data_IF_106306392178
#
_entry.id   IF_106306392178
#
_cell.length_a   1.000
_cell.length_b   1.000
_cell.length_c   1.000
_cell.angle_alpha   90.00
_cell.angle_beta   90.00
_cell.angle_gamma   90.00
#
_symmetry.space_group_name_H-M   'P 1'
#
loop_
_entity.id
_entity.type
_entity.pdbx_description
1 polymer ?
#
# COMPACT_ATOMS: atom_id res chain seq x y z
N UNK A 1 33.16 5.14 -8.90
CA UNK A 1 31.92 4.50 -8.92
C UNK A 1 30.94 5.49 -9.35
N UNK A 2 30.66 6.08 -10.63
CA UNK A 2 29.72 7.21 -10.47
C UNK A 2 28.81 7.24 -9.41
N UNK A 3 28.41 8.17 -9.02
CA UNK A 3 26.80 8.12 -8.02
C UNK A 3 25.73 8.53 -9.41
N UNK A 4 25.22 7.47 -9.88
CA UNK A 4 24.45 8.03 -10.54
C UNK A 4 23.15 8.95 -9.52
N UNK A 5 23.09 10.19 -9.64
CA UNK A 5 21.43 10.52 -8.93
C UNK A 5 20.17 10.59 -9.84
N UNK A 6 19.95 9.06 -8.89
CA UNK A 6 18.87 8.13 -9.47
C UNK A 6 17.29 9.33 -8.91
N UNK A 7 16.88 10.14 -9.79
CA UNK A 7 15.71 10.65 -9.64
C UNK A 7 14.80 9.96 -9.30
N UNK A 8 14.03 10.11 -7.72
CA UNK A 8 12.92 9.19 -7.61
C UNK A 8 11.53 8.42 -8.61
N UNK A 9 11.60 9.60 -9.67
CA UNK A 9 10.82 9.26 -10.77
C UNK A 9 11.49 7.92 -11.33
N UNK A 10 12.67 8.36 -11.72
CA UNK A 10 13.18 7.32 -12.18
C UNK A 10 13.36 5.86 -11.61
N UNK A 11 13.37 5.84 -10.17
CA UNK A 11 13.40 4.36 -9.60
C UNK A 11 12.26 4.09 -9.95
N UNK A 12 11.11 4.83 -9.65
CA UNK A 12 9.72 4.01 -9.87
C UNK A 12 9.55 3.66 -10.68
N UNK A 13 9.90 4.02 -12.11
CA UNK A 13 9.59 4.30 -13.27
C UNK A 13 10.70 2.52 -13.83
N UNK A 14 11.75 2.15 -13.09
CA UNK A 14 12.09 1.39 -13.25
C UNK A 14 11.75 0.10 -12.16
N UNK A 15 11.23 0.30 -10.96
CA UNK A 15 10.56 -0.39 -10.53
C UNK A 15 9.64 -1.38 -11.01
N UNK A 16 8.63 -0.19 -11.61
CA UNK A 16 7.46 -0.67 -12.47
C UNK A 16 8.15 -1.54 -13.94
N UNK A 17 9.03 -1.63 -14.26
CA UNK A 17 9.38 -2.60 -15.18
C UNK A 17 9.79 -3.53 -14.73
N UNK A 18 10.21 -3.23 -13.88
CA UNK A 18 11.24 -4.66 -13.09
C UNK A 18 9.54 -5.49 -12.89
N UNK A 19 8.98 -5.01 -11.75
CA UNK A 19 7.28 -5.64 -11.70
C UNK A 19 6.86 -6.20 -12.38
N UNK A 20 6.64 -5.71 -13.59
CA UNK A 20 6.25 -5.87 -14.56
C UNK A 20 6.97 -6.85 -15.38
N UNK A 21 8.17 -7.12 -15.56
CA UNK A 21 8.59 -8.83 -16.13
C UNK A 21 8.21 -9.50 -15.44
N UNK A 22 8.37 -9.59 -13.43
CA UNK A 22 7.96 -10.25 -13.08
C UNK A 22 6.59 -11.01 -12.80
N UNK A 23 5.85 -9.88 -12.57
CA UNK A 23 4.20 -10.10 -12.35
C UNK A 23 3.42 -10.70 -13.20
N UNK A 24 4.15 -10.28 -14.66
CA UNK A 24 2.98 -11.02 -15.78
C UNK A 24 3.79 -11.38 -16.61
N UNK A 25 5.26 -11.17 -17.04
CA UNK A 25 5.79 -12.13 -17.85
C UNK A 25 6.28 -13.19 -17.68
N UNK A 26 6.87 -13.64 -16.02
CA UNK A 26 7.57 -14.39 -15.33
C UNK A 26 6.86 -15.06 -14.50
N UNK A 27 5.16 -14.66 -14.34
CA UNK A 27 4.17 -15.32 -13.24
C UNK A 27 4.23 -16.67 -13.50
N UNK A 28 4.44 -18.08 -12.72
CA UNK A 28 4.10 -18.93 -13.51
C UNK A 28 2.20 -19.20 -13.65
N UNK A 29 1.23 -18.09 -13.21
CA UNK A 29 -0.18 -18.01 -13.29
C UNK A 29 -0.31 -16.81 -13.74
N UNK A 30 -1.07 -16.65 -14.73
CA UNK A 30 -1.86 -15.46 -14.89
C UNK A 30 -3.81 -15.18 -14.88
N UNK A 31 -4.05 -14.50 -14.35
CA UNK A 31 -5.15 -14.59 -13.73
C UNK A 31 -6.19 -14.77 -14.82
N UNK A 32 -7.17 -15.08 -15.36
CA UNK A 32 -7.99 -15.39 -16.67
C UNK A 32 -8.70 -13.74 -16.72
N UNK A 33 -8.83 -13.73 -17.83
CA UNK A 33 -9.30 -12.81 -18.63
C UNK A 33 -10.54 -11.90 -17.90
N UNK A 34 -11.80 -13.34 -17.72
CA UNK A 34 -12.66 -12.63 -17.09
C UNK A 34 -12.69 -12.54 -15.32
N UNK A 35 -11.91 -13.39 -14.81
CA UNK A 35 -11.00 -12.45 -13.77
C UNK A 35 -10.70 -11.00 -13.49
N UNK A 36 -9.91 -11.04 -14.75
CA UNK A 36 -9.06 -9.69 -14.22
C UNK A 36 -10.57 -8.32 -14.72
N UNK A 37 -11.02 -9.01 -15.24
CA UNK A 37 -12.05 -7.52 -15.92
C UNK A 37 -13.04 -7.46 -14.50
N UNK A 38 -13.39 -8.43 -13.63
CA UNK A 38 -14.20 -8.26 -12.43
C UNK A 38 -13.57 -8.09 -11.68
N UNK A 39 -12.43 -7.81 -11.52
CA UNK A 39 -11.34 -7.47 -10.50
C UNK A 39 -11.30 -5.61 -10.64
N UNK A 40 -11.60 -5.72 -12.28
CA UNK A 40 -11.22 -4.11 -12.74
C UNK A 40 -12.68 -3.44 -12.54
N UNK A 41 -13.61 -4.30 -12.73
CA UNK A 41 -14.73 -3.80 -12.54
C UNK A 41 -15.24 -3.14 -10.68
N UNK A 42 -15.06 -4.01 -9.60
CA UNK A 42 -14.77 -4.79 -8.54
C UNK A 42 -14.13 -3.27 -7.96
N UNK A 43 -13.00 -2.98 -8.61
CA UNK A 43 -11.63 -2.43 -7.57
C UNK A 43 -12.43 -1.18 -6.75
N UNK A 44 -13.17 0.05 -7.93
CA UNK A 44 -13.53 1.05 -7.05
C UNK A 44 -14.49 1.23 -6.03
N UNK A 45 -15.30 0.00 -6.15
CA UNK A 45 -16.06 -0.29 -5.14
C UNK A 45 -15.58 -0.85 -3.76
N UNK A 46 -14.18 -2.24 -4.23
CA UNK A 46 -13.44 -2.20 -3.25
C UNK A 46 -12.81 -1.26 -2.39
N UNK A 47 -12.26 -0.04 -3.17
CA UNK A 47 -11.62 0.88 -2.25
C UNK A 47 -12.35 1.93 -1.84
N UNK A 48 -13.46 2.05 -1.74
CA UNK A 48 -13.96 2.75 -1.11
C UNK A 48 -14.71 2.06 0.06
N UNK A 49 -15.02 0.99 -0.30
CA UNK A 49 -15.03 -0.28 1.10
C UNK A 49 -13.61 -0.08 2.27
N UNK A 50 -12.52 0.19 1.86
CA UNK A 50 -11.61 0.16 2.15
C UNK A 50 -11.33 1.44 3.08
N UNK A 51 -11.79 2.38 2.05
CA UNK A 51 -11.70 3.78 3.08
C UNK A 51 -12.92 3.72 3.80
N UNK A 52 -14.06 3.18 3.80
CA UNK A 52 -15.37 3.55 4.83
C UNK A 52 -15.16 2.75 5.50
N UNK A 53 -14.09 2.03 5.78
CA UNK A 53 -13.69 1.07 7.07
C UNK A 53 -12.66 1.15 7.81
N UNK A 54 -11.49 1.87 6.71
CA UNK A 54 -10.48 2.15 6.64
C UNK A 54 -10.45 3.77 7.96
N UNK A 55 -11.14 4.59 7.47
CA UNK A 55 -11.30 5.87 7.96
C UNK A 55 -11.54 5.66 9.58
N UNK A 56 -12.81 5.07 10.41
CA UNK A 56 -13.23 4.58 11.22
C UNK A 56 -12.45 3.86 12.08
N UNK A 57 -11.43 2.98 11.30
CA UNK A 57 -10.29 2.14 12.09
C UNK A 57 -9.13 3.18 12.68
N UNK A 58 -8.59 3.88 11.55
CA UNK A 58 -7.34 5.00 12.09
C UNK A 58 -8.29 5.43 12.83
N UNK A 59 -9.06 6.50 13.17
CA UNK A 59 -10.01 7.22 14.08
C UNK A 59 -9.85 6.16 15.26
N UNK A 60 -10.07 4.92 15.23
CA UNK A 60 -10.81 4.45 16.77
C UNK A 60 -9.00 4.02 17.19
N UNK A 61 -8.13 3.58 16.62
CA UNK A 61 -7.16 3.47 16.98
C UNK A 61 -6.36 4.66 17.13
N UNK A 62 -6.42 5.45 16.96
CA UNK A 62 -6.10 7.13 17.12
C UNK A 62 -6.54 7.04 18.87
N UNK A 63 -7.52 7.10 19.06
CA UNK A 63 -8.07 7.36 20.32
C UNK A 63 -7.74 6.54 21.47
N UNK A 64 -7.75 4.57 21.55
CA UNK A 64 -7.23 4.22 22.05
C UNK A 64 -5.93 4.16 22.41
N UNK A 65 -4.79 4.48 20.98
CA UNK A 65 -3.36 5.26 21.34
C UNK A 65 -3.33 5.83 22.17
N UNK A 66 -4.26 7.24 22.17
CA UNK A 66 -4.03 8.02 23.15
C UNK A 66 -4.25 7.57 24.53
N UNK A 67 -5.42 7.17 24.63
CA UNK A 67 -5.86 6.62 26.09
C UNK A 67 -4.93 5.55 26.72
N UNK A 68 -3.99 4.62 26.07
CA UNK A 68 -3.00 3.69 26.15
C UNK A 68 -2.01 4.16 26.48
N UNK A 69 -1.38 5.98 25.50
CA UNK A 69 -0.17 6.11 25.59
C UNK A 69 0.60 6.49 27.05
N UNK A 70 -0.52 7.16 27.72
CA UNK A 70 0.18 7.44 29.28
C UNK A 70 0.57 6.01 30.09
N UNK A 71 0.40 4.69 29.88
CA UNK A 71 0.48 3.74 30.78
C UNK A 71 1.79 2.91 30.21
N UNK A 72 1.94 3.31 28.70
CA UNK A 72 3.07 2.50 28.45
C UNK A 72 4.43 3.40 29.18
N UNK A 73 4.63 4.36 29.62
CA UNK A 73 5.35 4.13 29.86
C UNK A 73 5.79 3.49 31.55
N UNK A 74 4.79 2.66 32.28
CA UNK A 74 4.58 1.76 33.13
C UNK A 74 5.34 0.46 33.10
N UNK A 75 5.58 0.18 31.54
CA UNK A 75 6.14 -0.91 31.00
C UNK A 75 7.45 -1.19 30.71
N UNK A 76 8.31 0.06 30.91
CA UNK A 76 9.56 0.54 30.67
C UNK A 76 9.87 1.59 29.31
N UNK A 77 11.20 2.66 29.81
CA UNK A 77 11.25 3.53 29.11
C UNK A 77 11.76 2.60 27.64
N UNK A 78 12.00 1.63 27.33
CA UNK A 78 12.54 0.97 25.93
C UNK A 78 11.27 0.53 25.29
N UNK A 79 10.16 -0.25 25.93
CA UNK A 79 8.61 -0.04 25.52
C UNK A 79 8.11 0.85 24.75
N UNK A 80 7.86 2.40 26.20
CA UNK A 80 7.22 3.09 25.70
C UNK A 80 8.04 4.16 24.31
N UNK A 81 9.52 3.51 24.16
CA UNK A 81 9.63 4.48 22.90
C UNK A 81 9.53 3.77 22.05
N UNK A 82 9.37 2.20 21.85
CA UNK A 82 9.28 1.60 20.50
C UNK A 82 7.84 1.36 20.04
N UNK A 83 6.64 1.54 20.85
CA UNK A 83 5.04 2.14 20.64
C UNK A 83 5.26 3.03 20.20
N UNK A 84 5.66 3.87 20.61
CA UNK A 84 6.14 5.40 20.41
C UNK A 84 5.59 5.61 18.89
N UNK A 85 7.14 5.36 18.36
CA UNK A 85 7.37 4.75 17.24
C UNK A 85 6.72 4.55 16.16
N UNK A 86 6.27 3.07 16.41
CA UNK A 86 5.45 1.84 15.59
C UNK A 86 4.11 2.48 15.34
N UNK A 87 3.28 2.89 16.96
CA UNK A 87 2.27 3.75 16.36
C UNK A 87 2.13 4.84 15.63
N UNK A 88 3.83 5.90 15.84
CA UNK A 88 3.14 7.15 14.97
C UNK A 88 3.50 7.07 13.40
N UNK A 89 4.46 5.65 13.20
CA UNK A 89 4.96 5.21 11.69
C UNK A 89 3.27 4.65 10.84
N UNK A 90 2.82 3.78 11.86
CA UNK A 90 1.40 2.84 11.84
C UNK A 90 0.72 4.10 11.21
N UNK A 91 -0.02 5.40 12.05
CA UNK A 91 -0.74 6.40 11.80
C UNK A 91 -0.62 6.86 10.81
N UNK A 92 0.67 7.58 10.50
CA UNK A 92 0.99 8.14 9.07
C UNK A 92 1.42 7.53 7.69
N UNK A 93 1.50 6.33 8.37
CA UNK A 93 1.04 5.21 6.51
C UNK A 93 -0.24 4.96 6.25
N UNK A 94 -1.11 4.36 7.42
CA UNK A 94 -2.71 4.44 7.28
C UNK A 94 -3.19 6.23 6.89
N UNK A 95 -2.61 7.10 7.14
CA UNK A 95 -3.03 8.06 6.74
C UNK A 95 -3.12 8.36 5.39
N UNK A 96 -1.73 8.25 4.89
CA UNK A 96 -0.90 8.24 3.14
C UNK A 96 -1.72 7.37 2.21
N UNK A 97 -1.87 6.34 2.88
CA UNK A 97 -2.67 5.03 1.78
C UNK A 97 -4.22 5.73 1.92
N UNK A 98 -5.34 5.77 2.85
CA UNK A 98 -6.44 6.14 2.68
C UNK A 98 -6.43 7.34 1.89
N UNK A 99 -5.08 8.21 1.70
CA UNK A 99 -5.05 9.90 0.63
C UNK A 99 -4.80 8.76 -0.29
N UNK A 100 -4.01 8.23 -0.76
CA UNK A 100 -3.81 7.76 -2.02
C UNK A 100 -5.13 6.57 -3.05
N UNK A 101 -5.23 5.71 -1.74
CA UNK A 101 -6.58 5.34 -2.07
C UNK A 101 -7.64 6.20 -2.64
N UNK A 102 -8.48 7.39 -1.96
CA UNK A 102 -9.18 8.19 -2.00
C UNK A 102 -8.89 9.27 -3.68
N UNK A 103 -7.71 9.45 -3.84
CA UNK A 103 -7.28 9.92 -5.11
C UNK A 103 -7.76 8.75 -6.08
N UNK A 104 -7.38 7.26 -5.92
CA UNK A 104 -7.54 6.32 -6.93
C UNK A 104 -8.72 6.30 -7.53
N UNK A 105 -9.79 6.52 -6.22
CA UNK A 105 -11.22 6.33 -6.68
C UNK A 105 -12.22 6.90 -7.92
N UNK A 106 -12.04 8.29 -8.05
CA UNK A 106 -12.65 8.55 -9.49
C UNK A 106 -11.83 8.02 -10.75
N UNK A 107 -10.22 8.26 -10.83
CA UNK A 107 -10.11 7.19 -11.88
C UNK A 107 -9.61 6.17 -11.99
N UNK A 108 -10.05 5.29 -10.87
CA UNK A 108 -10.61 4.05 -10.83
C UNK A 108 -12.01 3.30 -11.52
N UNK A 109 -12.93 4.13 -11.57
CA UNK A 109 -14.05 4.09 -12.28
C UNK A 109 -13.82 4.09 -13.76
N UNK A 110 -13.32 5.76 -14.04
CA UNK A 110 -12.77 5.79 -15.28
C UNK A 110 -11.29 5.14 -16.01
N UNK A 111 -11.48 3.47 -15.48
CA UNK A 111 -9.78 3.11 -15.82
C UNK A 111 -9.09 4.07 -16.60
N UNK A 112 -8.26 4.46 -15.64
CA UNK A 112 -7.23 5.49 -15.34
C UNK A 112 -5.98 5.33 -15.01
N UNK A 113 -4.96 4.73 -15.75
CA UNK A 113 -3.75 4.47 -15.58
C UNK A 113 -3.09 5.71 -14.03
N UNK A 114 -3.56 6.51 -13.99
CA UNK A 114 -2.92 7.57 -13.25
C UNK A 114 -3.65 7.00 -11.75
N UNK A 115 -5.01 6.47 -12.03
CA UNK A 115 -5.55 5.55 -10.37
C UNK A 115 -4.94 4.38 -10.40
N UNK A 116 -5.10 3.75 -11.01
CA UNK A 116 -3.45 2.32 -10.81
C UNK A 116 -2.33 2.86 -10.11
N UNK A 117 -1.49 4.09 -10.44
CA UNK A 117 -0.51 4.26 -9.92
C UNK A 117 -0.44 4.82 -8.59
N UNK A 118 -1.60 5.23 -8.19
CA UNK A 118 -1.98 5.69 -7.05
C UNK A 118 -2.38 4.23 -5.75
N UNK A 119 -2.83 3.27 -6.61
CA UNK A 119 -2.94 2.32 -5.77
C UNK A 119 -1.53 1.27 -5.45
N UNK A 120 -0.58 1.19 -6.36
CA UNK A 120 0.68 1.18 -6.32
C UNK A 120 1.25 1.88 -5.62
N UNK A 121 1.47 3.50 -5.40
CA UNK A 121 1.86 3.71 -4.53
C UNK A 121 1.32 3.74 -2.88
N UNK A 122 0.15 3.53 -2.72
CA UNK A 122 -0.59 2.74 -1.76
C UNK A 122 0.53 1.92 -0.89
N UNK A 123 0.48 0.93 -1.97
CA UNK A 123 0.90 -0.70 -2.26
C UNK A 123 2.62 -0.54 -1.70
N UNK A 124 2.97 0.56 -2.26
CA UNK A 124 4.73 1.06 -1.69
C UNK A 124 4.81 1.50 -0.27
N UNK A 125 3.82 2.53 -0.04
CA UNK A 125 4.18 2.92 1.24
C UNK A 125 3.91 1.66 2.55
N UNK A 126 2.73 0.45 2.30
CA UNK A 126 2.70 -0.48 3.02
C UNK A 126 4.14 -1.32 3.12
N UNK A 127 4.79 -1.22 1.88
CA UNK A 127 6.33 -1.82 1.91
C UNK A 127 6.94 -1.22 2.99
N UNK A 128 7.24 -0.44 2.71
CA UNK A 128 8.22 1.15 3.63
C UNK A 128 8.03 1.03 4.92
N UNK A 129 6.21 0.78 5.05
CA UNK A 129 6.07 0.74 6.79
C UNK A 129 6.18 -0.52 7.36
N UNK A 130 6.00 -1.86 6.33
CA UNK A 130 6.23 -3.32 7.04
C UNK A 130 7.73 -3.28 7.31
N UNK A 131 8.89 -2.82 6.51
CA UNK A 131 10.12 -2.67 6.85
C UNK A 131 10.55 -2.28 7.84
N UNK A 132 9.99 -1.22 8.46
CA UNK A 132 10.57 -0.24 9.39
C UNK A 132 9.68 -0.54 10.78
N UNK A 133 8.69 -1.36 10.23
CA UNK A 133 7.79 -1.95 11.52
C UNK A 133 8.27 -3.26 11.89
N UNK A 134 9.14 -3.85 11.64
CA UNK A 134 9.75 -5.01 11.61
C UNK A 134 9.07 -6.36 11.07
N UNK A 135 7.33 -6.52 10.72
CA UNK A 135 6.94 -7.60 10.28
C UNK A 135 7.04 -7.48 8.52
N UNK A 136 8.75 -7.89 8.30
CA UNK A 136 9.02 -8.49 7.05
C UNK A 136 8.07 -9.58 6.26
N UNK A 137 7.95 -10.74 6.94
CA UNK A 137 7.00 -11.76 6.73
C UNK A 137 5.78 -11.23 6.23
N UNK A 138 4.58 -10.43 6.94
CA UNK A 138 3.60 -9.69 5.92
C UNK A 138 3.93 -8.57 5.11
N UNK A 139 4.66 -7.98 5.33
CA UNK A 139 5.19 -7.01 4.01
C UNK A 139 5.55 -7.65 2.71
N UNK A 140 6.37 -8.75 2.97
CA UNK A 140 6.62 -9.51 1.29
C UNK A 140 5.72 -10.05 0.74
N UNK A 141 4.66 -10.82 1.77
CA UNK A 141 3.67 -11.77 1.37
C UNK A 141 2.76 -10.94 0.68
N UNK A 142 2.61 -9.71 1.42
CA UNK A 142 1.45 -8.41 1.32
C UNK A 142 1.80 -8.23 0.08
N UNK A 143 3.07 -7.43 -0.33
CA UNK A 143 3.49 -6.99 -1.41
C UNK A 143 3.19 -8.11 -2.16
N UNK A 144 3.87 -8.75 -2.50
CA UNK A 144 3.36 -9.92 -3.52
C UNK A 144 2.25 -10.35 -3.97
N UNK A 145 1.50 -10.62 -2.97
CA UNK A 145 0.03 -10.65 -3.31
C UNK A 145 -0.66 -9.61 -4.11
N UNK A 146 -0.26 -8.06 -3.31
CA UNK A 146 -1.22 -6.79 -3.96
C UNK A 146 -0.16 -6.34 -5.45
N UNK A 147 1.00 -6.64 -5.48
CA UNK A 147 1.47 -6.37 -6.78
C UNK A 147 0.99 -7.43 -7.85
N UNK A 148 1.17 -9.03 -7.53
CA UNK A 148 0.77 -9.55 -8.78
C UNK A 148 -0.60 -8.93 -9.17
N UNK A 149 -1.82 -9.27 -8.21
CA UNK A 149 -3.28 -8.31 -8.70
C UNK A 149 -2.62 -7.29 -9.67
N UNK A 150 -2.46 -6.09 -8.93
CA UNK A 150 -1.89 -4.52 -9.54
C UNK A 150 -1.66 -4.95 -11.04
N UNK A 151 -0.82 -5.48 -11.00
CA UNK A 151 0.43 -5.32 -12.41
C UNK A 151 -0.93 -6.07 -12.90
N UNK A 152 -1.28 -7.87 -12.90
CA UNK A 152 -2.08 -8.04 -13.80
C UNK A 152 -3.25 -7.40 -14.27
N UNK A 153 -4.05 -6.59 -13.75
CA UNK A 153 -4.93 -5.86 -14.49
C UNK A 153 -4.63 -4.48 -14.62
N UNK A 154 -3.13 -4.11 -14.76
CA UNK A 154 -2.79 -3.28 -15.46
C UNK A 154 -2.99 -2.74 -16.52
N UNK A 155 -3.22 -3.44 -17.59
CA UNK A 155 -3.11 -3.20 -19.01
C UNK A 155 -5.22 -2.48 -19.16
N UNK A 156 -5.78 -2.54 -18.44
CA UNK A 156 -7.54 -2.75 -17.94
C UNK A 156 -7.20 -0.99 -18.08
N UNK A 157 -6.62 -0.29 -17.82
CA UNK A 157 -6.14 1.17 -16.94
C UNK A 157 -5.46 2.06 -18.19
N UNK A 158 -5.58 2.73 -18.57
CA UNK A 158 -5.49 3.65 -20.19
C UNK A 158 -4.64 5.26 -19.88
#
# INVERSE_FOLDING_TARGET
MSQKNTDPKQALGQLEEILEVYMVKKAPFAIPENWRELIVKFAPYLTILSIIIGVPVVLAVLGIGALVSPFTAFLGPRYALSYSFNYVLSMITFGVVIVFEALAVPGLFRREKKAWRFLFYASLVNVVAGFFGGDWVGMIVGALLSWYVLFQVKEYYK
#
